data_IF_364224259416
#
_entry.id   IF_364224259416
#
_cell.length_a   1.000
_cell.length_b   1.000
_cell.length_c   1.000
_cell.angle_alpha   90.00
_cell.angle_beta   90.00
_cell.angle_gamma   90.00
#
_symmetry.space_group_name_H-M   'P 1'
#
loop_
_entity.id
_entity.type
_entity.pdbx_description
1 polymer ?
#
# COMPACT_ATOMS: atom_id res chain seq x y z
N UNK A 1 -57.25 43.15 -8.66
CA UNK A 1 -57.07 43.69 -8.03
C UNK A 1 -56.82 42.22 -6.39
N UNK A 2 -54.71 42.02 -6.79
CA UNK A 2 -54.44 42.22 -5.28
C UNK A 2 -54.47 40.80 -4.24
N UNK A 3 -53.56 39.52 -4.69
CA UNK A 3 -52.65 39.62 -3.67
C UNK A 3 -52.86 39.67 -2.20
N UNK A 4 -53.11 38.18 -1.65
CA UNK A 4 -52.27 37.96 -0.12
C UNK A 4 -52.85 36.84 0.23
N UNK A 5 -51.92 35.66 -0.32
CA UNK A 5 -52.17 34.42 0.65
C UNK A 5 -50.88 33.71 0.02
N UNK A 6 -49.61 34.12 0.46
CA UNK A 6 -48.54 33.20 0.35
C UNK A 6 -47.11 33.75 1.29
N UNK A 7 -47.58 33.70 2.43
CA UNK A 7 -46.35 33.83 3.54
C UNK A 7 -47.06 32.51 4.43
N UNK A 8 -46.61 31.33 4.40
CA UNK A 8 -46.39 30.41 5.29
C UNK A 8 -46.16 29.22 4.64
N UNK A 9 -45.78 29.24 3.76
CA UNK A 9 -44.94 27.70 2.68
C UNK A 9 -43.86 27.77 3.01
N UNK A 10 -43.20 28.44 4.76
CA UNK A 10 -41.81 27.80 4.62
C UNK A 10 -41.32 26.86 4.94
N UNK A 11 -39.79 26.49 4.32
CA UNK A 11 -39.51 25.03 4.93
C UNK A 11 -40.26 23.72 4.65
N UNK A 12 -39.98 23.58 3.48
CA UNK A 12 -40.34 21.57 2.68
C UNK A 12 -39.83 22.01 1.17
N UNK A 13 -39.21 22.78 0.83
CA UNK A 13 -38.50 22.65 -1.08
C UNK A 13 -37.39 23.04 -0.94
N UNK A 14 -36.57 22.28 0.31
CA UNK A 14 -35.19 22.45 0.31
C UNK A 14 -34.21 21.33 0.77
N UNK A 15 -35.13 20.20 0.46
CA UNK A 15 -34.13 18.41 1.15
C UNK A 15 -34.78 17.37 -0.46
N UNK A 16 -34.30 18.30 -1.60
CA UNK A 16 -34.21 16.74 -2.36
C UNK A 16 -33.06 17.17 -3.08
N UNK A 17 -32.40 16.23 -2.97
CA UNK A 17 -31.55 15.36 -4.38
C UNK A 17 -30.58 16.44 -4.94
N UNK A 18 -29.25 16.98 -3.70
CA UNK A 18 -28.34 16.85 -3.88
C UNK A 18 -28.09 15.42 -3.22
N UNK A 19 -27.83 14.31 -4.07
CA UNK A 19 -26.84 13.32 -4.19
C UNK A 19 -25.21 13.92 -4.17
N UNK A 20 -24.76 14.93 -3.20
CA UNK A 20 -23.49 14.87 -3.26
C UNK A 20 -22.76 13.78 -3.35
N UNK A 21 -22.69 13.70 -4.85
CA UNK A 21 -21.18 12.40 -5.00
C UNK A 21 -20.04 13.73 -4.28
N UNK A 22 -20.34 13.15 -3.03
CA UNK A 22 -18.86 13.81 -2.62
C UNK A 22 -17.75 13.22 -3.49
N UNK A 23 -16.91 14.19 -3.69
CA UNK A 23 -16.04 13.74 -4.99
C UNK A 23 -15.10 13.50 -3.75
N UNK A 24 -15.00 12.46 -3.69
CA UNK A 24 -13.66 12.09 -2.60
C UNK A 24 -12.28 11.73 -3.88
N UNK A 25 -11.15 12.93 -3.81
CA UNK A 25 -10.08 12.79 -4.29
C UNK A 25 -9.53 11.73 -3.74
N UNK A 26 -8.61 11.15 -4.27
CA UNK A 26 -7.61 9.89 -4.15
C UNK A 26 -6.95 9.96 -2.70
N UNK A 27 -7.13 8.46 -2.06
CA UNK A 27 -6.21 8.58 -0.69
C UNK A 27 -4.87 8.62 -0.50
N UNK A 28 -4.69 9.37 -1.11
CA UNK A 28 -2.81 9.47 -0.43
C UNK A 28 -2.31 9.05 1.19
N UNK A 29 -1.57 7.82 1.50
CA UNK A 29 -1.29 8.13 2.78
C UNK A 29 -1.26 9.05 3.49
N UNK A 30 -0.27 9.67 2.33
CA UNK A 30 0.38 11.60 2.80
C UNK A 30 0.34 12.26 1.16
N UNK A 31 -0.49 13.26 1.87
CA UNK A 31 -0.51 14.58 0.61
C UNK A 31 0.76 15.06 0.08
N UNK A 32 1.59 13.92 -0.32
CA UNK A 32 3.49 14.45 -0.78
C UNK A 32 3.05 14.00 -2.16
N UNK A 33 4.51 14.78 -2.89
CA UNK A 33 4.19 14.86 -4.00
C UNK A 33 5.34 13.64 -4.42
N UNK A 34 5.17 13.76 -5.94
CA UNK A 34 5.77 11.79 -6.58
C UNK A 34 7.35 12.31 -7.02
N UNK A 35 7.83 11.58 -7.16
CA UNK A 35 9.35 11.42 -7.65
C UNK A 35 9.75 10.45 -8.81
N UNK A 36 10.33 10.46 -10.02
CA UNK A 36 10.51 9.90 -11.01
C UNK A 36 11.94 9.21 -10.86
N UNK A 37 12.09 8.73 -11.85
CA UNK A 37 13.51 7.63 -11.85
C UNK A 37 15.05 8.17 -11.87
N UNK A 38 15.00 9.38 -12.08
CA UNK A 38 15.82 10.23 -12.37
C UNK A 38 16.29 11.39 -10.91
N UNK A 39 15.21 10.96 -10.22
CA UNK A 39 14.81 11.85 -8.92
C UNK A 39 13.88 12.99 -9.08
N UNK A 40 13.64 13.45 -9.98
CA UNK A 40 12.69 15.43 -9.98
C UNK A 40 11.86 14.33 -9.08
N UNK A 41 11.42 15.36 -8.49
CA UNK A 41 10.06 15.50 -7.65
C UNK A 41 9.47 16.65 -7.96
N UNK A 42 8.17 16.03 -7.79
CA UNK A 42 6.74 16.63 -8.30
C UNK A 42 5.28 16.90 -6.65
N UNK A 43 5.72 18.55 -6.83
CA UNK A 43 5.62 18.49 -5.27
C UNK A 43 3.76 18.40 -5.56
N UNK A 44 2.94 18.04 -4.12
CA UNK A 44 1.62 17.79 -4.09
C UNK A 44 0.92 18.90 -4.75
N UNK A 45 1.32 20.02 -5.30
CA UNK A 45 0.58 21.35 -6.20
C UNK A 45 1.10 21.56 -7.43
N UNK A 46 0.35 21.83 -8.13
CA UNK A 46 0.46 21.65 -9.94
C UNK A 46 0.61 21.08 -11.27
N UNK A 47 0.28 21.23 -12.22
CA UNK A 47 -0.43 19.84 -13.31
C UNK A 47 0.68 18.42 -12.82
N UNK A 48 0.02 18.14 -11.99
CA UNK A 48 0.57 16.48 -11.62
C UNK A 48 -0.89 15.45 -11.67
N UNK A 49 -1.02 14.75 -12.74
CA UNK A 49 -1.82 13.76 -12.80
C UNK A 49 -2.97 13.29 -11.38
N UNK A 50 -4.14 13.61 -11.65
CA UNK A 50 -5.22 13.88 -10.09
C UNK A 50 -4.86 12.38 -9.63
N UNK A 51 -4.18 11.86 -9.03
CA UNK A 51 -4.19 10.69 -7.97
C UNK A 51 -2.61 10.36 -7.17
N UNK A 52 -2.95 11.21 -6.56
CA UNK A 52 -1.48 11.18 -5.13
C UNK A 52 -1.62 10.04 -4.49
N UNK A 53 -0.09 9.53 -4.32
CA UNK A 53 0.49 8.49 -3.89
C UNK A 53 1.89 8.87 -3.35
N UNK A 54 2.02 7.88 -1.85
CA UNK A 54 3.14 8.12 -0.88
C UNK A 54 2.52 7.46 0.25
N UNK A 55 3.67 6.39 0.24
CA UNK A 55 3.33 5.60 1.05
C UNK A 55 4.34 4.85 2.61
N UNK A 56 4.27 4.87 3.67
CA UNK A 56 5.27 5.09 4.60
C UNK A 56 6.19 4.48 4.17
N UNK A 57 6.55 2.66 3.67
CA UNK A 57 6.96 1.84 2.70
C UNK A 57 7.95 2.50 2.03
N UNK A 58 7.47 3.55 0.75
CA UNK A 58 8.15 4.26 -0.27
C UNK A 58 9.30 4.60 0.51
N UNK A 59 8.89 5.97 1.69
CA UNK A 59 9.99 6.60 1.77
C UNK A 59 11.68 6.09 2.42
N UNK A 60 11.77 5.12 3.13
CA UNK A 60 12.89 4.47 3.24
C UNK A 60 13.01 3.40 2.25
N UNK A 61 12.20 2.98 0.67
CA UNK A 61 13.12 2.14 0.55
C UNK A 61 14.03 2.35 -0.71
N UNK A 62 14.03 3.81 -0.92
CA UNK A 62 15.59 4.27 -1.54
C UNK A 62 16.34 4.36 -0.56
N UNK A 63 16.84 4.54 0.59
CA UNK A 63 17.64 4.38 1.47
C UNK A 63 18.75 3.28 2.04
N UNK A 64 17.53 2.52 2.30
CA UNK A 64 17.52 0.74 2.42
C UNK A 64 18.00 0.41 1.51
N UNK A 65 18.00 0.32 -0.07
CA UNK A 65 18.25 -0.24 -1.41
C UNK A 65 19.63 0.17 -1.34
N UNK A 66 20.18 1.55 -1.35
CA UNK A 66 21.10 1.98 -1.23
C UNK A 66 22.39 1.46 0.52
N UNK A 67 21.79 1.38 1.58
CA UNK A 67 22.47 0.65 2.49
C UNK A 67 22.60 -0.87 2.15
N UNK A 68 21.57 -1.66 1.24
CA UNK A 68 21.63 -3.08 1.38
C UNK A 68 22.78 -3.14 -0.26
N UNK A 69 22.57 -2.40 -0.89
CA UNK A 69 24.20 -1.58 -1.83
C UNK A 69 24.18 -2.19 -3.36
N UNK A 70 22.51 -1.77 -3.48
CA UNK A 70 22.26 -1.34 -4.78
C UNK A 70 22.91 -0.08 -5.90
N UNK A 71 22.67 0.11 -7.26
CA UNK A 71 22.93 0.96 -7.38
C UNK A 71 21.64 2.19 -7.19
N UNK A 72 22.23 3.37 -7.77
CA UNK A 72 21.20 4.83 -7.47
C UNK A 72 20.24 4.62 -8.25
N UNK A 73 20.46 4.06 -8.97
CA UNK A 73 19.49 3.82 -10.26
C UNK A 73 18.45 2.72 -9.65
N UNK A 74 18.91 1.67 -9.68
CA UNK A 74 17.96 0.53 -9.55
C UNK A 74 17.41 0.67 -7.74
N UNK A 75 17.71 1.52 -6.93
CA UNK A 75 17.30 1.77 -5.64
C UNK A 75 16.19 2.95 -6.24
N UNK A 76 16.29 4.03 -6.91
CA UNK A 76 14.97 4.68 -7.76
C UNK A 76 14.28 3.83 -8.66
N UNK A 77 14.40 2.26 -8.98
CA UNK A 77 13.34 1.52 -9.45
C UNK A 77 12.79 1.02 -8.74
N UNK A 78 13.08 0.69 -7.44
CA UNK A 78 12.69 -0.21 -6.32
C UNK A 78 12.19 0.98 -5.56
N UNK A 79 12.50 2.40 -5.45
CA UNK A 79 11.18 3.15 -4.85
C UNK A 79 10.15 3.47 -5.45
N UNK A 80 10.15 3.70 -6.70
CA UNK A 80 9.11 4.04 -7.66
C UNK A 80 8.05 3.00 -7.47
N UNK A 81 8.41 1.68 -7.44
CA UNK A 81 7.57 0.59 -8.10
C UNK A 81 6.99 0.24 -6.83
N UNK A 82 7.67 0.34 -5.32
CA UNK A 82 7.09 0.25 -4.59
C UNK A 82 5.82 0.82 -3.77
N UNK A 83 6.01 2.63 -4.35
CA UNK A 83 5.56 3.43 -4.35
C UNK A 83 4.02 3.12 -5.21
N UNK A 84 4.14 3.10 -6.61
CA UNK A 84 3.01 2.61 -7.46
C UNK A 84 2.01 1.59 -7.55
N UNK A 85 2.45 0.54 -5.84
CA UNK A 85 1.63 -0.13 -5.44
C UNK A 85 0.21 0.33 -5.27
N UNK A 86 0.13 1.04 -4.24
CA UNK A 86 -0.42 1.84 -3.54
C UNK A 86 -1.47 2.84 -5.58
N UNK A 87 -0.88 3.05 -5.85
CA UNK A 87 -1.68 3.84 -7.71
C UNK A 87 -3.27 3.32 -7.35
N UNK A 88 -4.02 4.22 -7.18
CA UNK A 88 -5.80 3.99 -7.32
C UNK A 88 -6.45 4.71 -9.00
N UNK A 89 -5.07 5.18 -9.54
CA UNK A 89 -5.71 5.61 -10.89
C UNK A 89 -4.33 6.14 -11.74
N UNK A 90 -4.72 5.33 -13.03
CA UNK A 90 -3.59 5.96 -13.74
C UNK A 90 -3.57 7.22 -14.37
N UNK A 91 -2.12 7.73 -14.64
CA UNK A 91 -2.51 9.33 -14.84
C UNK A 91 -2.79 9.46 -16.57
N UNK A 92 -3.93 10.11 -16.68
CA UNK A 92 -4.24 10.46 -18.04
C UNK A 92 -3.52 10.44 -19.11
N UNK A 93 -2.07 11.12 -19.06
CA UNK A 93 -0.85 11.09 -19.50
C UNK A 93 -0.29 10.15 -19.36
N UNK A 94 0.21 8.68 -20.17
CA UNK A 94 0.69 7.76 -20.41
C UNK A 94 2.23 7.89 -19.41
N UNK A 95 2.59 7.84 -18.49
CA UNK A 95 3.74 8.00 -17.48
C UNK A 95 4.53 6.12 -17.99
N UNK A 96 6.25 5.66 -18.10
CA UNK A 96 6.55 5.10 -18.67
C UNK A 96 6.07 4.14 -18.04
N UNK A 97 5.95 3.65 -16.64
CA UNK A 97 5.67 2.87 -15.67
C UNK A 97 4.41 2.81 -15.05
N UNK A 98 3.58 1.77 -15.12
CA UNK A 98 2.22 1.76 -14.39
C UNK A 98 2.05 0.05 -14.19
N UNK A 99 1.28 0.26 -13.33
CA UNK A 99 0.81 -1.68 -12.92
C UNK A 99 -0.25 -1.71 -14.15
N UNK A 100 -0.85 -0.85 -15.27
CA UNK A 100 -1.48 -1.23 -15.98
C UNK A 100 -3.44 -1.21 -15.36
N UNK A 101 -4.00 -0.70 -16.31
CA UNK A 101 -5.35 -1.38 -16.16
C UNK A 101 -5.84 -3.01 -16.71
N UNK A 102 -5.02 -3.68 -17.41
CA UNK A 102 -5.42 -4.62 -18.16
C UNK A 102 -5.05 -6.41 -16.83
N UNK A 103 -5.78 -7.26 -16.25
CA UNK A 103 -5.74 -8.18 -15.74
C UNK A 103 -6.70 -8.59 -14.66
N UNK A 104 -7.96 -7.93 -14.83
CA UNK A 104 -9.21 -8.24 -14.07
C UNK A 104 -9.51 -9.53 -14.95
N UNK A 105 -10.36 -10.26 -14.14
CA UNK A 105 -11.63 -11.42 -14.31
C UNK A 105 -12.33 -10.67 -14.78
N UNK A 106 -13.40 -11.12 -14.94
CA UNK A 106 -14.95 -10.55 -15.24
C UNK A 106 -15.80 -11.28 -13.62
N UNK A 107 -16.33 -9.97 -13.43
CA UNK A 107 -16.73 -10.15 -12.00
C UNK A 107 -17.75 -11.08 -11.73
N UNK A 108 -17.81 -11.90 -10.47
CA UNK A 108 -19.07 -12.57 -10.63
C UNK A 108 -20.60 -12.50 -10.50
N UNK A 109 -21.39 -13.12 -10.90
CA UNK A 109 -22.82 -12.23 -11.00
C UNK A 109 -23.83 -12.76 -9.93
N UNK A 110 -23.85 -11.88 -9.03
CA UNK A 110 -24.42 -12.00 -7.85
C UNK A 110 -26.22 -12.39 -7.75
N UNK A 111 -26.29 -12.17 -8.49
CA UNK A 111 -27.87 -12.61 -8.81
C UNK A 111 -28.09 -14.22 -9.45
N UNK A 112 -26.74 -14.90 -9.62
CA UNK A 112 -26.70 -16.35 -9.88
C UNK A 112 -25.46 -16.93 -8.71
N UNK A 113 -24.78 -16.11 -8.39
CA UNK A 113 -23.81 -16.77 -7.32
C UNK A 113 -24.33 -16.84 -5.86
N UNK A 114 -25.26 -15.76 -5.31
CA UNK A 114 -25.37 -15.27 -4.19
C UNK A 114 -26.70 -15.89 -4.31
N UNK A 115 -27.57 -16.65 -4.11
CA UNK A 115 -28.88 -17.30 -4.06
C UNK A 115 -29.21 -17.48 -2.56
N UNK A 116 -29.92 -16.97 -1.97
CA UNK A 116 -30.38 -16.92 -0.58
C UNK A 116 -29.29 -16.36 0.36
N UNK A 117 -28.35 -14.89 -0.12
CA UNK A 117 -27.69 -13.99 0.70
C UNK A 117 -28.07 -12.40 -0.08
N UNK A 118 -27.83 -11.71 1.16
CA UNK A 118 -28.11 -10.39 0.71
C UNK A 118 -27.10 -9.92 -0.26
N UNK A 119 -27.81 -9.46 -1.47
CA UNK A 119 -26.63 -8.50 -2.38
C UNK A 119 -27.43 -7.50 -3.05
N UNK A 120 -27.67 -6.67 -2.49
CA UNK A 120 -28.33 -5.28 -2.90
C UNK A 120 -27.68 -4.13 -3.22
N UNK A 121 -26.22 -4.38 -2.50
CA UNK A 121 -25.33 -3.84 -2.82
C UNK A 121 -24.00 -3.90 -2.82
N UNK A 122 -23.23 -3.42 -3.74
CA UNK A 122 -21.48 -3.80 -4.04
C UNK A 122 -21.06 -3.02 -2.56
N UNK A 123 -20.08 -4.02 -1.93
CA UNK A 123 -19.13 -3.80 -1.08
C UNK A 123 -17.83 -3.28 -1.63
N UNK A 124 -17.45 -4.71 -2.03
CA UNK A 124 -16.67 -5.01 -2.38
C UNK A 124 -15.81 -5.96 -3.69
N UNK A 125 -15.20 -5.13 -4.71
CA UNK A 125 -14.59 -4.17 -5.11
C UNK A 125 -15.46 -2.68 -4.21
N UNK A 126 -14.61 -1.61 -4.07
CA UNK A 126 -15.49 -0.47 -3.50
C UNK A 126 -16.09 0.16 -4.94
N UNK A 127 -17.01 1.57 -4.80
CA UNK A 127 -17.06 2.34 -6.04
C UNK A 127 -16.33 3.01 -6.64
N UNK A 128 -15.01 3.16 -5.89
CA UNK A 128 -13.90 3.55 -6.48
C UNK A 128 -12.79 3.19 -7.72
N UNK A 129 -12.99 1.70 -7.33
CA UNK A 129 -12.49 0.80 -8.41
C UNK A 129 -13.19 0.98 -9.76
N UNK A 130 -12.49 1.27 -10.78
CA UNK A 130 -13.02 1.44 -12.33
C UNK A 130 -11.48 0.23 -13.43
N UNK A 131 -12.53 -0.99 -13.24
CA UNK A 131 -11.39 -1.69 -14.01
C UNK A 131 -10.67 -1.00 -15.67
N UNK A 132 -11.08 -0.16 -15.93
CA UNK A 132 -10.68 0.51 -16.70
C UNK A 132 -9.63 1.98 -16.58
N UNK A 133 -9.29 2.44 -15.90
CA UNK A 133 -8.55 3.08 -15.07
C UNK A 133 -7.63 2.91 -13.82
N UNK A 134 -8.13 1.95 -13.27
CA UNK A 134 -7.30 1.48 -12.00
C UNK A 134 -6.24 0.63 -12.40
N UNK A 135 -5.07 0.70 -11.27
CA UNK A 135 -3.90 0.23 -11.34
C UNK A 135 -4.24 -1.93 -11.12
N UNK A 136 -4.04 -2.88 -11.96
CA UNK A 136 -4.10 -4.09 -11.03
C UNK A 136 -3.61 -4.36 -9.48
N UNK A 137 -2.76 -3.56 -8.88
CA UNK A 137 -2.45 -3.72 -7.46
C UNK A 137 -3.60 -2.95 -6.01
N UNK A 138 -4.30 -1.89 -7.51
CA UNK A 138 -5.23 -0.93 -6.81
C UNK A 138 -5.77 -1.26 -5.26
N UNK A 139 -5.66 -0.52 -4.23
CA UNK A 139 -6.40 -1.00 -2.92
C UNK A 139 -7.67 -0.94 -2.97
N UNK A 140 -8.12 -0.15 -4.07
CA UNK A 140 -9.79 -0.55 -4.47
C UNK A 140 -10.56 -1.56 -4.89
N UNK A 141 -9.77 -2.30 -5.64
CA UNK A 141 -9.81 -3.38 -6.80
C UNK A 141 -10.03 -4.75 -5.73
N UNK A 142 -10.43 -5.78 -7.24
CA UNK A 142 -10.60 -7.04 -6.24
C UNK A 142 -9.35 -7.59 -5.82
N UNK A 143 -8.51 -7.27 -6.46
CA UNK A 143 -6.49 -8.15 -5.99
C UNK A 143 -6.10 -7.46 -4.52
N UNK A 144 -6.72 -6.06 -4.34
CA UNK A 144 -6.39 -5.26 -2.76
C UNK A 144 -5.93 -6.20 -1.67
N UNK A 145 -7.23 -6.94 -1.11
CA UNK A 145 -6.45 -7.85 0.26
C UNK A 145 -5.25 -8.18 -0.60
N UNK A 146 -4.69 -8.92 -1.20
CA UNK A 146 -3.89 -10.00 -1.52
C UNK A 146 -2.41 -9.21 -1.66
N UNK A 147 -2.61 -7.58 -2.65
CA UNK A 147 -1.88 -6.99 -2.44
C UNK A 147 -1.33 -5.85 -1.06
N UNK A 148 -2.18 -5.36 -0.55
CA UNK A 148 -2.57 -4.55 0.73
C UNK A 148 -2.54 -5.41 1.92
N UNK A 149 -2.78 -6.23 1.87
CA UNK A 149 -3.50 -6.92 3.24
C UNK A 149 -3.04 -8.31 3.43
N UNK A 150 -1.78 -8.80 2.87
CA UNK A 150 -1.34 -10.27 2.79
C UNK A 150 -1.40 -10.56 4.03
N UNK A 151 -1.79 -11.55 4.17
CA UNK A 151 -1.02 -12.27 5.94
C UNK A 151 0.48 -12.76 6.08
N UNK A 152 1.54 -12.10 7.05
CA UNK A 152 2.02 -12.16 7.85
C UNK A 152 3.02 -13.96 8.00
N UNK A 153 3.82 -14.23 7.03
CA UNK A 153 4.11 -15.48 6.61
C UNK A 153 2.52 -16.30 6.38
N UNK A 154 1.43 -15.93 6.08
CA UNK A 154 0.49 -16.34 4.74
C UNK A 154 0.66 -16.62 3.61
N UNK A 155 -0.63 -17.47 2.51
CA UNK A 155 0.33 -18.33 1.44
C UNK A 155 0.45 -16.69 0.29
N UNK A 156 -0.22 -15.54 0.62
CA UNK A 156 -0.39 -14.52 0.00
C UNK A 156 1.34 -13.79 -0.26
N UNK A 157 1.79 -13.36 1.10
CA UNK A 157 2.86 -12.72 1.14
C UNK A 157 3.85 -13.70 0.41
N UNK A 158 3.90 -15.48 0.41
CA UNK A 158 4.72 -16.02 -0.22
C UNK A 158 4.64 -16.23 -1.57
N UNK A 159 3.62 -16.30 -1.95
CA UNK A 159 3.72 -16.47 -3.38
C UNK A 159 4.10 -15.23 -4.38
N UNK A 160 3.70 -14.07 -3.20
CA UNK A 160 4.17 -12.68 -4.22
C UNK A 160 5.80 -12.78 -3.65
N UNK A 161 6.54 -13.43 -2.73
CA UNK A 161 7.75 -13.29 -2.50
C UNK A 161 8.41 -14.25 -3.48
N UNK A 162 7.60 -15.85 -3.99
CA UNK A 162 8.17 -16.27 -5.17
C UNK A 162 7.92 -15.77 -6.64
N UNK A 163 7.45 -15.06 -6.93
CA UNK A 163 7.01 -14.32 -8.27
C UNK A 163 8.15 -13.24 -8.09
N UNK A 164 8.21 -12.94 -6.68
CA UNK A 164 9.54 -11.23 -6.97
C UNK A 164 10.87 -11.71 -6.92
N UNK A 165 10.82 -12.81 -6.35
CA UNK A 165 12.11 -13.95 -6.47
C UNK A 165 12.32 -14.44 -7.63
N UNK A 166 11.22 -14.78 -8.67
CA UNK A 166 11.54 -15.24 -10.02
C UNK A 166 11.97 -16.94 -10.00
N UNK A 167 11.13 -17.63 -8.68
CA UNK A 167 11.32 -19.08 -8.12
C UNK A 167 9.66 -19.37 -8.91
N UNK A 168 8.58 -18.33 -9.22
CA UNK A 168 7.61 -18.94 -9.75
C UNK A 168 7.60 -17.73 -10.69
N UNK A 169 7.05 -17.76 -12.43
CA UNK A 169 7.00 -17.54 -13.49
C UNK A 169 5.42 -16.83 -13.66
N UNK A 170 4.39 -17.25 -12.69
CA UNK A 170 3.06 -17.12 -12.54
C UNK A 170 2.93 -16.52 -11.01
N UNK A 171 2.46 -15.29 -10.87
CA UNK A 171 1.64 -14.57 -9.71
C UNK A 171 -0.08 -15.25 -9.41
N UNK A 172 0.42 -16.26 -8.44
CA UNK A 172 -1.09 -16.86 -7.94
C UNK A 172 -1.59 -16.17 -6.48
N UNK A 173 -2.76 -16.02 -7.16
CA UNK A 173 -3.17 -15.07 -5.65
C UNK A 173 -5.14 -15.00 -5.81
N UNK A 174 -5.86 -14.14 -5.30
CA UNK A 174 -7.04 -14.16 -5.42
C UNK A 174 -7.44 -12.74 -5.57
N UNK A 175 -8.60 -12.82 -5.94
CA UNK A 175 -10.06 -11.79 -6.06
C UNK A 175 -10.88 -12.10 -5.11
N UNK A 176 -11.38 -10.71 -4.07
CA UNK A 176 -12.43 -11.09 -3.54
C UNK A 176 -13.76 -9.90 -3.57
N UNK A 177 -14.86 -10.17 -3.64
CA UNK A 177 -15.88 -9.63 -3.66
C UNK A 177 -17.06 -9.83 -2.79
N UNK A 178 -17.87 -8.52 -2.60
CA UNK A 178 -18.67 -8.74 -1.51
C UNK A 178 -20.14 -7.47 -1.47
N UNK A 179 -21.22 -7.93 -1.85
CA UNK A 179 -22.44 -7.73 -1.77
C UNK A 179 -23.14 -7.69 -0.12
N UNK A 180 -24.13 -6.92 0.07
CA UNK A 180 -24.63 -6.88 1.30
C UNK A 180 -26.44 -6.40 1.44
N UNK A 181 -26.17 -5.52 2.34
CA UNK A 181 -27.53 -4.88 2.71
C UNK A 181 -27.53 -3.48 1.82
N UNK A 182 -28.87 -2.90 1.26
CA UNK A 182 -28.62 -1.50 1.03
C UNK A 182 -27.81 -0.47 1.95
N UNK A 183 -27.81 -1.21 3.22
CA UNK A 183 -27.42 -0.25 4.70
C UNK A 183 -25.59 -0.22 4.95
N UNK A 184 -25.60 -1.50 4.61
CA UNK A 184 -24.46 -1.87 4.65
C UNK A 184 -23.36 -0.93 3.67
N UNK A 185 -22.56 -0.33 4.65
CA UNK A 185 -21.05 0.09 3.69
C UNK A 185 -19.38 -0.58 3.75
N UNK A 186 -19.95 -1.56 5.13
CA UNK A 186 -18.26 -2.05 4.82
C UNK A 186 -18.49 -3.64 4.99
N UNK A 187 -17.18 -4.07 4.48
CA UNK A 187 -16.82 -5.69 4.74
C UNK A 187 -17.67 -6.39 5.66
N UNK A 188 -17.29 -5.86 6.80
CA UNK A 188 -17.63 -6.10 8.19
C UNK A 188 -19.22 -6.14 8.26
N UNK A 189 -19.90 -5.28 7.97
CA UNK A 189 -21.22 -5.23 8.03
C UNK A 189 -21.82 -6.25 7.17
N UNK A 190 -21.05 -6.28 5.91
CA UNK A 190 -21.74 -7.27 4.61
C UNK A 190 -22.07 -8.70 5.52
N UNK A 191 -20.63 -9.28 5.96
CA UNK A 191 -20.35 -10.87 6.79
C UNK A 191 -21.47 -11.03 7.86
N UNK A 192 -22.08 -9.76 8.80
CA UNK A 192 -22.46 -10.03 9.77
C UNK A 192 -23.68 -10.10 9.77
N UNK A 193 -24.66 -9.34 8.22
CA UNK A 193 -25.61 -9.52 7.70
C UNK A 193 -26.12 -10.51 6.87
N UNK A 194 -25.62 -11.62 7.18
CA UNK A 194 -25.50 -12.61 5.82
C UNK A 194 -25.53 -12.30 4.54
N UNK A 195 -24.18 -11.51 3.95
CA UNK A 195 -24.06 -10.54 2.83
C UNK A 195 -23.72 -11.97 1.92
N UNK A 196 -23.38 -11.60 0.13
CA UNK A 196 -22.12 -12.44 0.07
C UNK A 196 -21.31 -12.30 -0.55
N UNK A 197 -20.56 -13.53 -0.29
CA UNK A 197 -19.01 -12.99 -0.16
C UNK A 197 -18.20 -13.84 -0.92
N UNK A 198 -17.53 -13.58 -1.69
CA UNK A 198 -17.25 -14.48 -2.52
C UNK A 198 -15.35 -14.47 -2.78
N UNK A 199 -14.89 -15.01 -2.56
CA UNK A 199 -12.99 -15.09 -3.16
C UNK A 199 -12.93 -16.35 -4.24
N UNK A 200 -11.79 -16.08 -5.31
CA UNK A 200 -11.51 -16.74 -6.23
C UNK A 200 -10.16 -16.63 -6.55
N UNK A 201 -9.60 -18.33 -6.04
CA UNK A 201 -7.74 -18.05 -7.22
C UNK A 201 -7.86 -17.68 -8.56
N UNK A 202 -6.52 -17.21 -8.48
CA UNK A 202 -6.46 -17.06 -9.98
C UNK A 202 -5.26 -16.20 -10.28
N UNK A 203 -4.36 -16.67 -11.42
CA UNK A 203 -3.10 -16.14 -11.94
C UNK A 203 -3.63 -14.83 -12.35
N UNK A 204 -2.51 -13.85 -11.36
CA UNK A 204 -2.57 -12.36 -11.86
C UNK A 204 -1.88 -11.95 -12.79
N UNK A 205 -2.58 -11.26 -13.94
CA UNK A 205 -1.53 -11.15 -14.99
C UNK A 205 -1.15 -9.81 -14.76
N UNK A 206 0.47 -9.75 -13.78
CA UNK A 206 1.03 -8.31 -14.16
C UNK A 206 1.98 -7.75 -15.53
N UNK A 207 1.75 -6.63 -15.74
CA UNK A 207 2.05 -5.98 -16.59
C UNK A 207 3.89 -6.21 -16.47
N UNK A 208 4.49 -6.55 -15.24
CA UNK A 208 6.23 -6.57 -14.89
C UNK A 208 6.84 -8.09 -15.06
N UNK A 209 7.58 -8.47 -15.47
CA UNK A 209 8.12 -10.20 -15.81
C UNK A 209 7.93 -10.45 -14.13
N UNK A 210 8.05 -11.60 -13.56
CA UNK A 210 8.69 -11.95 -12.57
C UNK A 210 9.97 -12.10 -12.17
N UNK A 211 10.38 -12.22 -11.63
CA UNK A 211 11.74 -11.73 -11.07
C UNK A 211 12.51 -10.43 -10.97
N UNK A 212 11.41 -9.69 -11.86
CA UNK A 212 11.91 -8.31 -12.21
C UNK A 212 12.22 -7.58 -11.04
N UNK A 213 13.14 -6.16 -10.77
CA UNK A 213 13.21 -5.28 -9.57
C UNK A 213 11.73 -4.89 -9.48
N UNK A 214 10.65 -4.26 -10.02
CA UNK A 214 9.75 -3.89 -10.63
C UNK A 214 8.86 -5.16 -9.81
N UNK A 215 8.78 -5.88 -10.03
CA UNK A 215 8.07 -7.60 -9.30
C UNK A 215 8.85 -7.19 -7.76
N UNK A 216 9.80 -7.23 -7.48
CA UNK A 216 10.16 -7.41 -6.42
C UNK A 216 10.10 -6.19 -5.37
N UNK A 217 10.15 -4.88 -5.84
CA UNK A 217 9.34 -3.26 -5.37
C UNK A 217 7.84 -3.91 -4.96
N UNK A 218 7.21 -4.51 -5.88
CA UNK A 218 5.67 -5.25 -5.08
C UNK A 218 5.65 -5.99 -4.07
N UNK A 219 6.42 -6.57 -4.06
CA UNK A 219 6.59 -7.78 -2.89
C UNK A 219 7.07 -6.65 -1.74
N UNK A 220 8.46 -6.10 -1.80
CA UNK A 220 8.55 -5.07 -1.13
C UNK A 220 7.29 -3.94 -0.30
N UNK A 221 6.59 -3.49 -0.87
CA UNK A 221 5.27 -2.71 -0.42
C UNK A 221 4.41 -3.94 0.18
N UNK A 222 4.05 -5.06 -0.36
CA UNK A 222 3.27 -5.78 0.91
C UNK A 222 4.02 -6.77 1.58
N UNK A 223 4.78 -6.56 1.79
CA UNK A 223 6.07 -7.07 2.79
C UNK A 223 5.60 -5.97 4.06
N UNK A 224 5.61 -4.41 3.45
CA UNK A 224 5.50 -3.81 4.59
C UNK A 224 4.38 -3.48 5.18
N UNK A 225 3.10 -3.70 4.18
CA UNK A 225 1.47 -3.39 4.50
C UNK A 225 1.40 -5.33 5.16
N UNK A 226 1.99 -6.18 5.18
CA UNK A 226 1.89 -7.19 6.02
C UNK A 226 1.79 -7.40 7.68
N UNK A 227 3.28 -6.29 8.16
CA UNK A 227 3.58 -5.66 9.12
C UNK A 227 2.79 -4.54 9.80
N UNK A 228 2.49 -3.82 8.99
CA UNK A 228 1.48 -2.58 9.72
C UNK A 228 0.39 -2.81 9.73
N UNK A 229 -0.64 -3.88 9.20
CA UNK A 229 -1.88 -4.37 8.85
C UNK A 229 -1.78 -5.77 9.70
N UNK A 230 -0.73 -6.63 10.29
CA UNK A 230 -1.19 -7.24 10.75
C UNK A 230 -2.03 -7.52 12.03
N UNK A 231 -2.16 -6.32 13.23
CA UNK A 231 -2.63 -6.45 14.42
C UNK A 231 -4.76 -6.88 13.69
N UNK A 232 -4.72 -5.60 12.60
CA UNK A 232 -5.63 -5.43 12.07
C UNK A 232 -6.47 -6.94 11.33
N UNK A 233 -5.31 -7.56 10.66
CA UNK A 233 -5.96 -8.79 10.46
C UNK A 233 -6.33 -9.89 11.38
N UNK A 234 -5.31 -10.00 12.73
CA UNK A 234 -5.52 -10.58 13.82
C UNK A 234 -7.39 -10.22 14.02
N UNK A 235 -7.78 -9.03 14.27
CA UNK A 235 -8.71 -8.42 14.89
C UNK A 235 -10.33 -9.06 14.18
N UNK A 236 -10.23 -8.94 12.43
CA UNK A 236 -10.68 -9.34 11.71
C UNK A 236 -10.71 -10.56 11.89
N UNK A 237 -10.03 -11.34 11.79
CA UNK A 237 -9.93 -12.90 11.96
C UNK A 237 -10.79 -13.01 13.50
N UNK A 238 -10.44 -12.52 14.40
CA UNK A 238 -11.56 -13.10 16.23
C UNK A 238 -13.08 -12.43 15.47
N UNK A 239 -13.32 -12.17 14.78
CA UNK A 239 -14.50 -11.61 14.68
C UNK A 239 -15.74 -12.87 14.30
N UNK A 240 -17.20 -12.81 14.77
CA UNK A 240 -17.79 -13.42 14.38
C UNK A 240 -18.90 -13.01 13.51
N UNK A 241 -19.29 -13.95 12.87
CA UNK A 241 -18.53 -14.60 12.08
C UNK A 241 -16.90 -13.89 11.36
N UNK A 242 -15.79 -14.72 11.63
CA UNK A 242 -14.38 -14.03 11.12
C UNK A 242 -14.60 -13.14 9.80
N UNK A 243 -13.90 -12.31 9.24
CA UNK A 243 -13.81 -11.54 8.54
C UNK A 243 -12.96 -12.35 7.14
N UNK A 244 -13.41 -12.83 5.93
CA UNK A 244 -12.64 -13.55 4.89
C UNK A 244 -11.26 -12.89 4.52
N UNK A 245 -11.25 -11.63 4.45
CA UNK A 245 -9.44 -10.91 3.88
C UNK A 245 -9.69 -9.68 4.77
N UNK A 246 -8.88 -9.08 4.92
CA UNK A 246 -8.24 -7.72 5.15
C UNK A 246 -8.89 -6.44 4.64
N UNK A 247 -9.32 -5.49 5.11
CA UNK A 247 -9.91 -4.30 4.79
C UNK A 247 -9.42 -3.04 6.08
N UNK A 248 -9.34 -1.82 5.54
CA UNK A 248 -9.96 -0.77 6.48
C UNK A 248 -11.48 -0.86 6.84
N UNK A 249 -11.54 -0.13 7.73
CA UNK A 249 -13.03 0.16 8.26
C UNK A 249 -13.25 1.21 8.85
N UNK A 250 -14.06 2.00 8.58
CA UNK A 250 -14.13 3.21 9.56
C UNK A 250 -15.20 2.66 10.48
N UNK A 251 -15.15 2.33 11.94
CA UNK A 251 -16.24 2.23 12.86
C UNK A 251 -17.08 2.98 12.92
N UNK A 252 -18.08 2.45 13.36
CA UNK A 252 -18.61 3.26 13.81
C UNK A 252 -17.85 3.84 14.99
N UNK A 253 -17.69 5.10 15.38
CA UNK A 253 -17.11 5.64 16.81
C UNK A 253 -17.45 4.52 17.47
N UNK A 254 -16.44 4.27 18.25
CA UNK A 254 -16.32 3.33 19.82
C UNK A 254 -16.37 1.97 19.93
N UNK A 255 -16.06 1.28 18.09
CA UNK A 255 -15.76 -0.26 18.55
C UNK A 255 -14.43 -0.70 18.99
N UNK A 256 -13.87 -0.86 19.86
CA UNK A 256 -12.13 -1.17 20.27
C UNK A 256 -11.96 -2.41 19.92
N UNK A 257 -12.92 -3.45 18.98
CA UNK A 257 -12.45 -4.87 18.58
C UNK A 257 -11.89 -4.69 17.59
N UNK A 258 -12.09 -3.39 16.81
CA UNK A 258 -11.54 -3.43 15.56
C UNK A 258 -10.60 -2.34 15.51
N UNK A 259 -10.49 -1.50 16.18
CA UNK A 259 -9.58 -0.10 16.38
C UNK A 259 -8.22 -0.49 15.86
N UNK A 260 -7.39 -1.75 15.47
CA UNK A 260 -6.50 -2.19 14.32
C UNK A 260 -6.82 -1.76 13.21
N UNK A 261 -7.53 -1.67 12.71
CA UNK A 261 -8.38 -1.46 11.13
C UNK A 261 -9.06 0.08 11.17
N UNK A 262 -9.04 0.92 12.17
CA UNK A 262 -9.97 2.28 11.90
C UNK A 262 -8.84 3.08 11.34
N UNK A 263 -9.31 3.19 9.97
CA UNK A 263 -8.60 4.16 9.32
C UNK A 263 -9.96 5.12 8.35
N UNK A 264 -9.70 6.61 9.00
CA UNK A 264 -10.36 7.01 8.39
C UNK A 264 -9.90 8.15 7.04
N UNK A 265 -10.24 7.67 6.01
CA UNK A 265 -9.17 8.12 4.63
C UNK A 265 -9.49 9.78 4.72
N UNK A 266 -10.70 9.93 4.56
CA UNK A 266 -11.05 11.62 4.87
C UNK A 266 -10.75 12.40 5.72
N UNK A 267 -9.99 12.03 6.72
CA UNK A 267 -9.74 12.83 7.80
C UNK A 267 -8.82 11.52 8.77
N UNK A 268 -7.47 11.48 7.64
CA UNK A 268 -6.46 10.87 8.51
C UNK A 268 -6.17 11.70 9.88
N UNK A 269 -5.93 10.90 10.70
CA UNK A 269 -5.04 11.36 12.06
C UNK A 269 -4.14 10.61 12.39
N UNK A 270 -3.27 11.28 13.81
CA UNK A 270 -1.89 10.43 13.93
C UNK A 270 -2.54 9.11 15.19
N UNK A 271 -3.89 9.24 15.84
CA UNK A 271 -4.27 8.40 16.49
C UNK A 271 -5.14 7.23 15.49
N UNK A 272 -5.16 6.91 14.16
CA UNK A 272 -5.73 6.22 13.44
C UNK A 272 -4.40 5.03 13.59
N UNK A 273 -4.92 3.78 12.20
CA UNK A 273 -4.80 2.81 11.97
C UNK A 273 -3.05 3.17 10.98
N UNK A 274 -2.99 4.33 10.59
CA UNK A 274 -1.46 4.80 9.60
C UNK A 274 -1.24 5.61 10.83
N UNK A 275 -1.68 6.55 11.12
CA UNK A 275 -1.44 7.42 12.37
C UNK A 275 -0.33 6.91 13.53
N UNK A 276 -0.66 5.92 14.09
CA UNK A 276 0.28 5.06 14.86
C UNK A 276 1.37 4.48 14.29
N UNK A 277 1.12 4.31 13.22
CA UNK A 277 2.87 3.35 13.33
C UNK A 277 4.05 4.50 13.38
N UNK A 278 3.45 5.66 13.70
CA UNK A 278 5.08 7.06 13.67
C UNK A 278 4.56 7.69 15.26
N UNK A 279 6.08 8.35 15.76
CA UNK A 279 5.98 8.52 16.66
C UNK A 279 6.00 8.04 17.88
N UNK A 280 6.62 8.48 18.89
CA UNK A 280 7.25 7.56 19.99
C UNK A 280 5.99 7.46 21.03
N UNK A 281 4.72 7.64 20.47
CA UNK A 281 3.72 7.37 21.51
C UNK A 281 2.98 6.30 21.64
N UNK A 282 3.16 5.69 20.81
CA UNK A 282 1.97 4.39 20.06
C UNK A 282 3.09 3.24 19.74
N UNK A 283 2.27 2.12 20.30
CA UNK A 283 3.26 0.68 20.60
C UNK A 283 3.20 0.22 18.65
N UNK A 284 2.65 0.29 17.99
CA UNK A 284 2.71 0.63 16.28
C UNK A 284 3.75 0.53 15.80
N UNK A 285 4.33 1.52 16.37
CA UNK A 285 5.88 2.21 15.88
C UNK A 285 6.63 0.33 15.92
N UNK A 286 6.62 -0.10 16.44
CA UNK A 286 7.41 -1.21 16.82
C UNK A 286 7.28 -2.40 15.78
N UNK A 287 6.19 -2.37 15.14
CA UNK A 287 5.81 -3.25 14.17
C UNK A 287 6.47 -2.17 12.58
N UNK A 288 6.20 -1.31 12.46
CA UNK A 288 7.10 -0.15 11.36
C UNK A 288 8.52 -0.75 11.06
N UNK A 289 8.88 -0.56 12.53
CA UNK A 289 10.70 -0.83 12.52
C UNK A 289 10.64 -1.93 12.09
N UNK A 290 10.04 -3.14 12.62
CA UNK A 290 10.53 -4.95 12.07
C UNK A 290 10.17 -4.61 10.48
N UNK A 291 8.98 -3.92 9.96
CA UNK A 291 8.92 -4.22 8.56
C UNK A 291 10.19 -3.38 7.75
N UNK A 292 10.54 -2.14 8.39
CA UNK A 292 11.91 -1.72 7.69
C UNK A 292 12.57 -2.43 7.88
N UNK A 293 13.27 -3.39 9.05
CA UNK A 293 14.36 -4.46 9.34
C UNK A 293 13.85 -5.43 8.24
N UNK A 294 12.82 -6.25 7.98
CA UNK A 294 12.22 -7.37 6.97
C UNK A 294 12.78 -6.83 5.48
N UNK A 295 12.35 -5.43 5.83
CA UNK A 295 12.36 -4.77 4.14
C UNK A 295 14.11 -4.92 3.37
N UNK A 296 15.06 -4.36 4.71
CA UNK A 296 16.06 -4.28 4.13
C UNK A 296 17.29 -5.61 4.60
N UNK A 297 16.39 -7.05 5.38
CA UNK A 297 17.00 -7.91 5.04
C UNK A 297 16.49 -8.79 3.87
N UNK A 298 15.58 -8.46 3.02
CA UNK A 298 15.17 -8.96 1.75
C UNK A 298 15.78 -7.95 0.66
N UNK A 299 16.10 -6.91 0.78
CA UNK A 299 17.30 -5.78 -0.15
C UNK A 299 18.56 -6.96 -0.36
N UNK A 300 19.29 -7.05 0.99
CA UNK A 300 20.30 -7.15 1.37
C UNK A 300 20.54 -8.42 0.62
N UNK A 301 19.63 -9.81 0.85
CA UNK A 301 19.74 -11.07 0.06
C UNK A 301 19.74 -10.69 -1.46
N UNK A 302 18.50 -9.70 -1.80
CA UNK A 302 18.85 -9.69 -3.13
C UNK A 302 19.65 -9.09 -3.95
N UNK A 303 20.55 -7.82 -3.15
CA UNK A 303 21.46 -7.57 -3.49
C UNK A 303 22.82 -7.90 -3.67
N UNK A 304 22.71 -9.32 -2.52
CA UNK A 304 24.28 -10.05 -2.51
C UNK A 304 23.94 -10.92 -3.97
N UNK A 305 22.54 -11.46 -3.73
CA UNK A 305 22.51 -12.95 -5.19
C UNK A 305 22.17 -12.33 -6.05
N UNK A 306 21.86 -10.77 -6.76
CA UNK A 306 21.63 -10.89 -7.74
C UNK A 306 22.09 -9.50 -8.22
N UNK A 307 21.20 -8.22 -8.06
CA UNK A 307 21.38 -6.87 -8.53
C UNK A 307 22.71 -6.18 -7.88
N UNK A 308 22.70 -6.30 -6.36
CA UNK A 308 23.73 -5.63 -5.91
C UNK A 308 25.08 -5.11 -6.27
N UNK A 309 25.77 -3.75 -6.31
CA UNK A 309 27.05 -3.58 -6.73
C UNK A 309 28.22 -3.56 -5.44
N UNK A 310 27.39 -3.62 -4.68
CA UNK A 310 28.39 -3.29 -2.86
C UNK A 310 27.79 -4.21 -1.77
N UNK A 311 28.71 -4.84 -0.85
CA UNK A 311 28.40 -5.15 0.31
C UNK A 311 27.55 -4.69 1.09
N UNK A 312 26.13 -5.20 1.46
CA UNK A 312 25.07 -4.60 1.88
C UNK A 312 26.02 -3.96 3.15
N UNK A 313 25.50 -3.23 4.21
CA UNK A 313 25.87 -2.86 5.22
C UNK A 313 25.61 -3.31 6.53
N UNK A 314 26.49 -3.58 7.79
CA UNK A 314 25.75 -4.06 9.02
C UNK A 314 24.32 -2.85 9.23
N UNK A 315 23.94 -3.30 9.85
CA UNK A 315 23.00 -2.80 10.62
C UNK A 315 23.37 -1.81 11.96
N UNK A 316 24.72 -2.86 12.15
CA UNK A 316 25.54 -1.45 13.60
C UNK A 316 26.32 -0.98 12.96
N UNK A 317 26.47 -0.47 11.24
CA UNK A 317 27.01 0.68 10.14
C UNK A 317 27.10 2.11 11.28
N UNK A 318 27.78 2.34 11.89
CA UNK A 318 27.84 4.28 11.79
C UNK A 318 27.65 5.07 11.11
N UNK A 319 26.91 5.89 11.02
CA UNK A 319 26.72 6.62 10.22
C UNK A 319 26.41 8.58 11.20
N UNK A 320 26.66 9.41 10.09
CA UNK A 320 26.80 10.50 10.50
C UNK A 320 25.40 11.27 9.95
N UNK A 321 24.03 11.35 10.57
CA UNK A 321 22.88 11.78 9.33
C UNK A 321 22.54 13.08 10.32
N UNK A 322 22.16 14.30 9.80
CA UNK A 322 22.30 15.71 10.51
C UNK A 322 23.14 15.80 11.25
N UNK A 323 24.52 15.73 10.84
CA UNK A 323 25.38 16.06 11.98
C UNK A 323 25.60 14.84 13.17
N UNK A 324 24.14 13.95 13.10
CA UNK A 324 24.22 13.49 14.67
C UNK A 324 24.90 12.12 14.29
N UNK A 325 25.68 11.35 15.12
CA UNK A 325 25.92 10.04 14.85
C UNK A 325 24.47 8.85 15.06
N UNK A 326 24.77 8.09 14.37
CA UNK A 326 23.30 6.79 14.79
C UNK A 326 24.31 5.67 14.05
N UNK A 327 23.53 4.65 14.33
CA UNK A 327 23.81 3.44 13.65
C UNK A 327 22.91 3.02 12.60
N UNK A 328 22.81 2.20 11.50
CA UNK A 328 21.63 2.09 10.39
C UNK A 328 20.49 2.01 11.20
N UNK A 329 20.27 1.20 12.23
CA UNK A 329 19.01 0.69 12.55
C UNK A 329 19.14 1.87 13.35
N UNK A 330 19.80 2.33 14.19
CA UNK A 330 19.32 3.81 14.63
C UNK A 330 18.71 4.74 13.78
N UNK A 331 19.00 4.73 13.05
CA UNK A 331 18.64 5.48 11.54
C UNK A 331 17.13 4.95 11.27
N UNK A 332 16.52 3.94 11.22
CA UNK A 332 15.71 3.48 11.02
C UNK A 332 14.44 3.57 11.78
N UNK A 333 15.08 3.68 13.70
CA UNK A 333 14.48 3.18 14.47
C UNK A 333 13.81 4.97 14.23
N UNK A 334 15.03 6.10 14.25
CA UNK A 334 14.57 7.26 14.42
C UNK A 334 13.72 7.80 13.17
N UNK A 335 13.90 7.64 12.08
CA UNK A 335 13.07 8.03 10.94
C UNK A 335 11.56 7.64 11.31
N UNK A 336 11.26 6.30 12.45
CA UNK A 336 9.89 5.73 12.73
C UNK A 336 9.14 6.98 13.58
N UNK A 337 10.26 6.74 14.97
CA UNK A 337 9.86 7.39 15.73
C UNK A 337 9.88 8.56 16.34
N UNK A 338 10.90 9.67 15.44
CA UNK A 338 10.77 11.06 16.17
C UNK A 338 10.04 11.75 15.32
N UNK A 339 9.03 11.94 14.68
CA UNK A 339 7.98 12.74 13.66
C UNK A 339 6.85 11.64 14.11
N UNK A 340 5.82 11.94 14.11
CA UNK A 340 4.16 12.03 14.27
C UNK A 340 3.50 11.46 12.61
N UNK A 341 2.35 10.93 12.33
CA UNK A 341 1.76 10.78 10.85
C UNK A 341 1.81 12.16 10.54
N UNK A 342 1.51 13.17 10.91
CA UNK A 342 0.93 14.48 10.21
C UNK A 342 2.44 15.43 9.84
N UNK A 343 3.69 14.56 10.07
CA UNK A 343 4.88 15.41 9.72
C UNK A 343 6.11 15.14 8.75
N UNK A 344 5.25 14.93 7.78
CA UNK A 344 6.04 13.74 6.60
C UNK A 344 7.19 14.38 5.86
N UNK A 345 7.10 15.66 5.84
CA UNK A 345 7.69 16.63 5.33
C UNK A 345 9.36 16.66 5.97
N UNK A 346 9.16 16.65 7.22
CA UNK A 346 10.25 16.11 8.13
C UNK A 346 11.30 14.77 8.28
N UNK A 347 10.25 13.95 7.99
CA UNK A 347 10.64 12.48 7.57
C UNK A 347 11.38 12.49 6.19
N UNK A 348 10.83 13.05 5.07
CA UNK A 348 11.67 13.25 4.09
C UNK A 348 12.88 13.90 3.92
N UNK A 349 12.89 14.65 4.67
CA UNK A 349 13.98 15.95 4.99
C UNK A 349 15.00 15.13 5.81
N UNK A 350 15.00 14.16 6.62
CA UNK A 350 15.49 13.07 7.40
C UNK A 350 16.21 12.22 6.48
N UNK A 351 15.12 11.54 6.08
CA UNK A 351 15.33 10.52 4.38
C UNK A 351 16.52 11.16 3.58
N UNK A 352 16.65 12.08 2.97
CA UNK A 352 17.35 12.80 1.76
C UNK A 352 19.09 12.65 2.77
N UNK A 353 18.72 13.28 3.90
CA UNK A 353 19.87 13.51 4.94
C UNK A 353 20.94 11.90 4.62
N UNK A 354 19.80 10.79 5.38
CA UNK A 354 20.29 9.30 5.31
C UNK A 354 20.55 8.86 3.71
N UNK A 355 20.42 9.36 2.59
CA UNK A 355 20.51 9.08 1.57
C UNK A 355 22.26 9.50 1.43
N UNK A 356 21.89 10.90 1.53
CA UNK A 356 23.47 11.57 1.43
C UNK A 356 24.74 10.87 2.20
N UNK A 357 24.48 10.57 4.07
CA UNK A 357 25.00 9.70 4.83
C UNK A 357 25.88 8.43 4.24
N UNK A 358 24.85 8.16 3.37
CA UNK A 358 25.22 6.19 2.88
C UNK A 358 25.79 6.80 1.59
N UNK A 359 25.67 7.30 0.83
CA UNK A 359 26.35 7.68 -0.45
C UNK A 359 27.91 8.00 0.41
N UNK A 360 27.74 8.59 1.06
CA UNK A 360 29.12 9.40 1.62
C UNK A 360 30.66 7.88 2.15
N UNK A 361 29.59 6.75 2.86
CA UNK A 361 30.00 5.73 2.94
C UNK A 361 31.54 5.19 2.13
N UNK A 362 32.11 4.86 2.54
CA UNK A 362 33.42 3.54 1.78
C UNK A 362 32.52 1.72 1.81
N UNK A 363 32.27 1.50 0.25
CA UNK A 363 31.54 0.56 0.19
C UNK A 363 32.52 -0.86 -0.53
N UNK A 364 32.03 -1.37 -0.23
CA UNK A 364 32.99 -3.12 -0.39
C UNK A 364 32.38 -3.18 -2.32
N UNK A 365 33.16 -3.75 -2.79
CA UNK A 365 32.32 -3.74 -4.12
C UNK A 365 31.85 -5.31 -4.29
N UNK A 366 30.81 -6.03 -4.53
CA UNK A 366 30.64 -7.93 -4.43
C UNK A 366 31.27 -8.02 -6.26
N UNK A 367 32.12 -8.91 -5.79
CA UNK A 367 32.80 -10.04 -7.00
C UNK A 367 31.82 -10.88 -7.28
N UNK A 368 31.48 -10.70 -8.39
CA UNK A 368 30.17 -12.15 -8.90
C UNK A 368 31.48 -12.73 -9.53
N UNK A 369 31.27 -14.13 -9.91
CA UNK A 369 32.14 -14.89 -10.69
C UNK A 369 30.94 -15.71 -11.36
N UNK A 370 30.38 -15.83 -12.55
CA UNK A 370 29.57 -16.11 -13.31
C UNK A 370 29.84 -16.94 -13.71
N UNK A 371 29.29 -18.22 -13.54
CA UNK A 371 29.45 -19.63 -13.90
C UNK A 371 28.92 -20.01 -15.79
N UNK A 372 29.58 -20.12 -16.75
CA UNK A 372 28.71 -20.96 -17.65
C UNK A 372 27.88 -21.98 -17.31
N UNK A 373 26.42 -21.59 -17.70
CA UNK A 373 25.54 -22.89 -17.69
C UNK A 373 25.71 -23.32 -18.93
N UNK A 374 26.30 -24.99 -18.34
CA UNK A 374 26.45 -26.21 -19.15
C UNK A 374 25.23 -26.75 -19.37
N UNK A 375 24.12 -26.30 -19.98
CA UNK A 375 22.97 -27.12 -20.41
C UNK A 375 23.45 -28.46 -21.14
N UNK A 376 23.37 -29.46 -20.70
CA UNK A 376 23.27 -30.93 -21.26
C UNK A 376 22.01 -31.07 -22.25
N UNK A 377 22.60 -31.61 -23.55
CA UNK A 377 21.73 -31.71 -24.38
C UNK A 377 20.39 -32.29 -24.19
#
# INVERSE_FOLDING_TARGET
>A
MKRKWLMYAVMVLGLCLTVGTVSVWGFAEEELGFRDRDGTYYPPVGDFPAGRISTVHDDLTLALAIAAGFTITDSHTLRIWNQLVDSEVLPSTPVSYTYGNAGFYAPPNPVVECIGKNRARQIWPTSRFDPDTSAVTSRFGPYSPFFHFPHLGGSDLRALRDWAWGNSDTLEGYEAYAWGQRTDLTLIQAVQNDGCIITRTVTISMPVPAGSLEAFATYLHALGDAYSHADCMDALAAQTPPVPWGTHTVPAIGDPSIYACDYNPSNPQNDDAHGREFGSVYTDTQRTIEAARAIYAELSARSLLREGVYMPLPLTTTLVVSGTETTLDGAIVTFVTAWDYDEPARRREYVDRLVEALRAQSRTAIRRVYLPLVLSP
#
